data_IF_684154055114
#
_entry.id   IF_684154055114
#
_cell.length_a   1.000
_cell.length_b   1.000
_cell.length_c   1.000
_cell.angle_alpha   90.00
_cell.angle_beta   90.00
_cell.angle_gamma   90.00
#
_symmetry.space_group_name_H-M   'P 1'
#
loop_
_entity.id
_entity.type
_entity.pdbx_description
1 polymer ?
#
# COMPACT_ATOMS: atom_id res chain seq x y z
N UNK A 1 18.71 -6.05 -15.34
CA UNK A 1 19.64 -6.55 -14.43
C UNK A 1 18.82 -8.38 -14.02
N UNK A 2 19.14 -8.98 -13.20
CA UNK A 2 18.17 -9.87 -12.52
C UNK A 2 17.83 -9.36 -11.39
N UNK A 3 16.62 -9.51 -11.17
CA UNK A 3 15.40 -8.95 -9.94
C UNK A 3 16.47 -9.61 -8.63
N UNK A 4 16.94 -8.66 -7.67
CA UNK A 4 17.70 -9.46 -6.50
C UNK A 4 16.55 -9.64 -6.12
N UNK A 5 16.36 -10.58 -4.99
CA UNK A 5 14.92 -10.95 -4.19
C UNK A 5 16.17 -11.24 -3.13
N UNK A 6 15.28 -9.79 -1.83
CA UNK A 6 15.85 -9.76 -0.51
C UNK A 6 14.81 -10.86 0.73
N UNK A 7 14.87 -10.56 1.69
CA UNK A 7 14.56 -11.49 2.69
C UNK A 7 13.67 -10.10 3.12
N UNK A 8 12.10 -10.35 2.75
CA UNK A 8 11.56 -9.01 2.73
C UNK A 8 9.89 -9.53 3.90
N UNK A 9 9.75 -8.47 4.12
CA UNK A 9 8.06 -8.81 4.53
C UNK A 9 6.64 -8.75 4.37
N UNK A 10 6.76 -9.67 4.08
CA UNK A 10 5.01 -9.56 3.41
C UNK A 10 3.71 -8.45 3.91
N UNK A 11 3.79 -8.49 4.89
CA UNK A 11 2.53 -7.34 6.29
C UNK A 11 3.33 -6.35 6.83
N UNK A 12 3.94 -5.63 6.05
CA UNK A 12 4.79 -3.99 6.15
C UNK A 12 3.70 -3.05 6.40
N UNK A 13 2.90 -3.19 7.44
CA UNK A 13 1.98 -2.51 8.21
C UNK A 13 2.01 -2.10 9.56
N UNK A 14 1.73 -0.44 9.91
CA UNK A 14 1.97 0.31 10.96
C UNK A 14 1.84 -0.80 12.36
N UNK A 15 0.69 -1.51 12.25
CA UNK A 15 0.49 -1.99 13.59
C UNK A 15 1.65 -3.19 13.64
N UNK A 16 2.10 -3.38 13.47
CA UNK A 16 3.34 -3.93 13.05
C UNK A 16 4.94 -3.88 13.31
N UNK A 17 5.12 -2.47 13.45
CA UNK A 17 5.97 -0.93 13.56
C UNK A 17 5.37 -0.90 15.18
N UNK A 18 6.90 -1.19 16.07
CA UNK A 18 6.86 -1.07 17.30
C UNK A 18 7.85 0.15 17.37
N UNK A 19 7.24 1.23 18.22
CA UNK A 19 8.12 2.54 19.19
C UNK A 19 8.96 1.51 19.84
N UNK A 20 10.38 1.71 20.53
CA UNK A 20 11.03 1.89 21.53
C UNK A 20 11.29 2.57 22.17
N UNK A 21 11.67 2.43 23.08
CA UNK A 21 12.01 3.45 24.38
C UNK A 21 13.21 4.50 23.81
N UNK A 22 13.91 3.18 22.91
CA UNK A 22 15.68 4.22 22.62
C UNK A 22 14.95 5.10 21.43
N UNK A 23 14.25 5.39 21.16
CA UNK A 23 13.71 6.40 19.94
C UNK A 23 13.63 5.33 18.61
N UNK A 24 14.30 3.77 18.51
CA UNK A 24 14.48 3.28 17.11
C UNK A 24 13.22 2.33 17.33
N UNK A 25 12.85 1.96 15.80
CA UNK A 25 11.23 1.43 15.45
C UNK A 25 11.52 -0.27 15.45
N UNK A 26 11.02 -1.39 15.91
CA UNK A 26 11.09 -2.82 15.78
C UNK A 26 10.32 -3.17 14.74
N UNK A 27 10.34 -4.55 14.50
CA UNK A 27 9.29 -4.94 13.21
C UNK A 27 8.90 -5.96 13.88
N UNK A 28 7.24 -6.90 14.21
CA UNK A 28 7.32 -7.49 15.07
C UNK A 28 6.27 -8.65 13.41
N UNK A 29 5.64 -9.56 13.94
CA UNK A 29 4.85 -10.09 13.04
C UNK A 29 5.78 -11.05 11.73
N UNK A 30 6.23 -11.77 11.90
CA UNK A 30 7.86 -12.01 10.65
C UNK A 30 6.96 -13.66 10.06
N UNK A 31 5.98 -14.04 10.09
CA UNK A 31 5.38 -15.16 9.83
C UNK A 31 5.08 -15.46 8.26
N UNK A 32 5.12 -13.99 8.01
CA UNK A 32 4.77 -14.63 6.34
C UNK A 32 6.00 -13.67 5.35
N UNK A 33 7.13 -13.59 5.86
CA UNK A 33 8.25 -12.83 5.73
C UNK A 33 9.16 -13.99 5.07
N UNK A 34 9.41 -13.62 3.71
CA UNK A 34 10.28 -14.38 2.69
C UNK A 34 11.04 -13.92 1.57
N UNK A 35 11.96 -14.79 0.73
CA UNK A 35 12.43 -14.35 -0.54
C UNK A 35 11.42 -13.02 -1.42
N UNK A 36 11.58 -11.73 -1.28
CA UNK A 36 10.03 -11.35 -2.40
C UNK A 36 11.48 -10.12 -3.29
N UNK A 37 10.50 -9.93 -4.48
CA UNK A 37 11.33 -8.43 -4.97
C UNK A 37 10.94 -7.15 -3.84
N UNK A 38 12.31 -6.53 -3.56
CA UNK A 38 11.78 -5.25 -2.75
C UNK A 38 10.78 -4.22 -2.91
N UNK A 39 10.51 -4.42 -4.20
CA UNK A 39 9.34 -3.62 -4.71
C UNK A 39 7.99 -3.62 -4.04
N UNK A 40 7.69 -5.07 -4.29
CA UNK A 40 7.14 -5.67 -3.70
C UNK A 40 6.35 -5.33 -2.26
N UNK A 41 7.38 -5.25 -1.47
CA UNK A 41 7.18 -4.68 0.23
C UNK A 41 6.82 -3.22 0.71
N UNK A 42 7.71 -2.23 -0.64
CA UNK A 42 7.60 -1.11 -0.40
C UNK A 42 6.05 -0.61 -1.02
N UNK A 43 5.64 -1.53 -2.26
CA UNK A 43 4.31 -0.72 -2.74
C UNK A 43 3.17 -1.67 -1.88
N UNK A 44 3.55 -2.44 -1.18
CA UNK A 44 2.81 -3.48 0.25
C UNK A 44 2.52 -2.32 1.28
N UNK A 45 3.75 -2.02 1.86
CA UNK A 45 3.86 -0.81 2.74
C UNK A 45 2.98 0.45 2.41
N UNK A 46 3.60 0.71 1.31
CA UNK A 46 2.49 2.37 0.70
C UNK A 46 1.41 1.97 0.94
N UNK A 47 0.47 0.92 0.20
CA UNK A 47 -0.84 0.43 0.11
C UNK A 47 -1.61 -0.06 0.45
N UNK A 48 -1.06 -0.89 1.51
CA UNK A 48 -2.08 -1.73 2.82
C UNK A 48 -3.26 -0.79 3.20
N UNK A 49 -3.84 -1.30 3.53
CA UNK A 49 -5.59 -0.71 3.65
C UNK A 49 -5.82 0.10 4.75
N UNK A 50 -4.89 -0.46 5.82
CA UNK A 50 -4.77 0.09 7.11
C UNK A 50 -4.45 1.76 7.30
N UNK A 51 -3.37 1.83 6.26
CA UNK A 51 -2.37 2.83 6.22
C UNK A 51 -2.14 3.76 4.93
N UNK A 52 -2.41 3.46 3.40
CA UNK A 52 -2.31 4.24 2.54
C UNK A 52 -3.13 5.64 2.47
N UNK A 53 -4.35 6.20 3.25
CA UNK A 53 -4.67 6.86 3.47
C UNK A 53 -3.78 7.86 4.13
N UNK A 54 -3.05 7.81 5.28
CA UNK A 54 -2.01 8.35 5.93
C UNK A 54 -0.81 8.86 5.45
N UNK A 55 -0.16 8.10 4.38
CA UNK A 55 0.58 8.58 3.38
C UNK A 55 0.47 9.81 2.60
N UNK A 56 1.26 11.05 2.77
CA UNK A 56 1.63 12.02 1.56
C UNK A 56 2.25 11.36 0.80
N UNK A 57 2.60 12.17 -0.37
CA UNK A 57 3.21 12.33 -1.06
C UNK A 57 5.04 12.48 -0.69
N UNK A 58 5.03 13.46 0.09
CA UNK A 58 6.11 13.91 0.85
C UNK A 58 6.62 12.59 1.41
N UNK A 59 5.55 12.26 2.80
CA UNK A 59 6.38 10.91 3.95
C UNK A 59 7.08 10.05 2.67
N UNK A 60 5.89 9.46 1.91
CA UNK A 60 6.53 8.76 0.37
C UNK A 60 7.72 8.76 0.42
N UNK A 61 8.03 10.06 -0.46
CA UNK A 61 9.68 10.49 -1.10
C UNK A 61 10.49 10.62 0.24
N UNK A 62 10.09 10.81 1.21
CA UNK A 62 11.21 10.52 2.50
C UNK A 62 11.70 9.18 2.79
N UNK A 63 10.65 8.56 2.83
CA UNK A 63 10.69 6.95 3.06
C UNK A 63 11.49 6.52 1.63
N UNK A 64 11.36 7.03 0.58
CA UNK A 64 12.14 5.99 -0.50
C UNK A 64 13.22 6.61 -0.60
N UNK A 65 13.66 7.81 -0.16
CA UNK A 65 15.01 8.55 -0.09
C UNK A 65 15.68 7.79 0.88
N UNK A 66 15.51 7.20 2.30
CA UNK A 66 16.13 6.89 3.16
C UNK A 66 15.86 4.86 3.18
N UNK A 67 15.10 4.64 2.35
CA UNK A 67 14.95 3.54 2.23
C UNK A 67 16.18 2.83 1.00
N UNK A 68 16.43 3.66 0.14
CA UNK A 68 17.46 3.71 -0.93
C UNK A 68 18.76 3.72 -0.93
N UNK A 69 19.13 4.90 0.13
CA UNK A 69 20.64 4.81 0.94
C UNK A 69 20.57 3.46 2.00
N UNK A 70 20.00 2.98 2.22
CA UNK A 70 19.79 1.51 2.78
C UNK A 70 19.69 0.08 1.75
N UNK A 71 19.63 0.23 0.97
CA UNK A 71 19.48 -0.77 -0.35
C UNK A 71 21.00 -0.64 -1.08
N UNK A 72 21.75 0.37 -1.24
CA UNK A 72 22.66 0.65 -2.06
C UNK A 72 22.18 0.17 -3.44
N UNK A 73 21.10 1.42 -3.14
CA UNK A 73 20.36 1.48 -4.60
C UNK A 73 20.47 2.12 -5.83
N UNK A 74 21.91 2.64 -6.25
CA UNK A 74 22.25 2.93 -7.34
C UNK A 74 22.26 1.72 -8.24
N UNK A 75 22.07 0.87 -7.35
CA UNK A 75 22.78 -0.38 -8.51
C UNK A 75 21.20 -0.88 -8.96
N UNK A 76 20.00 -0.57 -8.44
CA UNK A 76 18.90 -1.03 -9.22
C UNK A 76 17.90 0.26 -9.70
N UNK A 77 18.00 0.44 -10.83
CA UNK A 77 17.27 1.96 -11.86
C UNK A 77 16.11 1.79 -12.01
N UNK A 78 15.32 0.64 -12.05
CA UNK A 78 14.34 0.04 -12.71
C UNK A 78 13.17 -0.27 -10.88
N UNK A 79 13.81 -0.09 -9.79
CA UNK A 79 12.78 0.24 -8.78
C UNK A 79 12.09 0.67 -8.66
N UNK A 80 11.51 2.23 -9.20
CA UNK A 80 10.69 2.44 -8.67
C UNK A 80 9.28 2.42 -10.49
N UNK A 81 9.67 1.89 -11.13
CA UNK A 81 8.70 1.15 -11.99
C UNK A 81 8.61 0.09 -11.43
N UNK A 82 8.95 -0.89 -10.70
CA UNK A 82 8.27 -2.53 -10.26
C UNK A 82 7.60 -1.73 -8.84
N UNK A 83 7.89 -0.56 -7.96
CA UNK A 83 6.90 -0.28 -6.82
C UNK A 83 5.72 0.45 -7.97
N UNK A 84 5.86 0.94 -8.40
CA UNK A 84 4.27 1.80 -9.19
C UNK A 84 3.55 0.44 -10.09
N UNK A 85 4.23 -0.73 -10.29
CA UNK A 85 3.65 -1.95 -11.30
C UNK A 85 3.19 -2.71 -9.90
N UNK A 86 3.70 -2.97 -8.85
CA UNK A 86 2.93 -3.29 -7.87
C UNK A 86 2.08 -2.80 -6.53
N UNK A 87 2.06 -1.44 -6.57
CA UNK A 87 1.14 -1.12 -6.23
C UNK A 87 -0.35 -0.97 -7.06
N UNK A 88 -0.27 -1.29 -8.31
CA UNK A 88 -1.11 -1.38 -9.07
C UNK A 88 -1.66 -2.58 -8.76
N UNK A 89 -1.08 -3.44 -8.76
CA UNK A 89 -1.48 -5.08 -8.69
C UNK A 89 -2.02 -5.05 -7.35
N UNK A 90 -1.31 -4.94 -5.85
CA UNK A 90 -1.88 -4.85 -4.88
C UNK A 90 -2.72 -4.04 -4.96
N UNK A 91 -3.51 -3.04 -5.50
CA UNK A 91 -4.34 -1.81 -5.24
C UNK A 91 -6.25 -2.96 -5.51
N UNK A 92 -5.48 -3.71 -6.73
CA UNK A 92 -6.53 -4.94 -7.46
C UNK A 92 -7.03 -5.60 -6.24
N UNK A 93 -5.79 -6.09 -5.68
CA UNK A 93 -5.97 -7.13 -4.77
C UNK A 93 -6.85 -7.02 -3.50
N UNK A 94 -6.37 -5.56 -2.94
CA UNK A 94 -7.02 -5.14 -1.81
C UNK A 94 -8.42 -5.04 -2.71
N UNK A 95 -9.04 -4.28 -3.41
CA UNK A 95 -10.36 -4.08 -3.67
C UNK A 95 -10.94 -5.24 -4.00
N UNK A 96 -10.51 -6.73 -4.27
CA UNK A 96 -10.80 -7.66 -4.20
C UNK A 96 -11.27 -8.13 -2.66
N UNK A 97 -9.82 -8.04 -1.80
CA UNK A 97 -10.55 -8.51 -0.68
C UNK A 97 -11.93 -8.10 0.03
N UNK A 98 -11.52 -6.54 -0.20
CA UNK A 98 -12.81 -5.63 0.53
C UNK A 98 -13.66 -6.11 -0.32
N UNK A 99 -13.98 -5.71 -1.31
CA UNK A 99 -15.02 -6.58 -1.98
C UNK A 99 -15.89 -8.08 -1.27
N UNK A 100 -15.02 -8.87 -1.56
CA UNK A 100 -15.30 -10.18 -0.96
C UNK A 100 -15.22 -10.10 0.41
N UNK A 101 -15.03 -9.49 1.33
CA UNK A 101 -15.46 -9.18 3.13
C UNK A 101 -16.47 -8.42 3.14
N UNK A 102 -16.74 -7.29 2.26
CA UNK A 102 -18.07 -6.17 2.53
C UNK A 102 -19.57 -7.60 1.83
N UNK A 103 -19.39 -8.14 0.56
CA UNK A 103 -20.37 -9.51 0.56
C UNK A 103 -20.96 -10.41 1.87
N UNK A 104 -19.90 -10.60 2.34
CA UNK A 104 -20.29 -11.34 3.49
C UNK A 104 -20.72 -10.69 4.85
N UNK A 105 -21.44 -9.43 4.59
CA UNK A 105 -21.48 -8.25 6.22
C UNK A 105 -23.20 -8.52 5.85
N UNK A 106 -23.58 -8.58 6.86
CA UNK A 106 -24.79 -8.41 6.88
C UNK A 106 -25.66 -6.94 6.64
N UNK A 107 -24.90 -5.78 6.99
CA UNK A 107 -25.36 -4.65 6.68
C UNK A 107 -23.63 -3.74 6.35
N UNK A 108 -23.32 -3.38 5.16
CA UNK A 108 -21.94 -2.62 4.44
C UNK A 108 -22.00 -1.55 4.51
N UNK A 109 -23.48 -1.11 4.93
CA UNK A 109 -23.31 0.56 5.18
C UNK A 109 -21.90 1.64 5.92
N UNK A 110 -22.75 0.91 7.18
CA UNK A 110 -22.25 1.33 8.18
C UNK A 110 -20.27 1.01 8.54
N UNK A 111 -19.86 0.31 7.54
CA UNK A 111 -18.85 -0.24 7.80
C UNK A 111 -17.69 0.57 7.25
N UNK A 112 -17.02 0.67 8.14
CA UNK A 112 -15.62 1.59 8.19
C UNK A 112 -14.22 0.37 7.94
N UNK A 113 -13.51 1.02 7.29
CA UNK A 113 -12.26 0.47 7.10
C UNK A 113 -11.21 1.24 7.54
N UNK A 114 -10.69 1.44 8.51
CA UNK A 114 -9.72 2.07 9.56
C UNK A 114 -10.20 3.84 9.42
N UNK A 115 -11.54 3.53 9.87
CA UNK A 115 -12.29 5.04 9.85
C UNK A 115 -12.34 5.66 9.03
N UNK A 116 -12.63 4.79 7.57
CA UNK A 116 -12.47 5.67 6.36
C UNK A 116 -14.23 4.60 5.88
N UNK A 117 -14.98 5.08 5.36
CA UNK A 117 -15.90 4.28 4.65
C UNK A 117 -16.03 3.23 3.48
N UNK A 118 -16.25 2.51 3.48
CA UNK A 118 -15.33 1.61 2.79
C UNK A 118 -16.01 1.55 1.23
N UNK A 119 -17.09 2.67 0.70
CA UNK A 119 -17.08 2.59 -0.51
C UNK A 119 -15.70 4.10 -1.12
N UNK A 120 -15.76 5.24 -0.05
CA UNK A 120 -14.20 5.81 -0.24
C UNK A 120 -12.76 4.85 -0.15
N UNK A 121 -12.96 4.20 0.46
CA UNK A 121 -11.85 3.56 0.39
C UNK A 121 -11.48 2.89 -0.76
N UNK A 122 -12.71 1.55 -1.16
CA UNK A 122 -12.79 1.59 -2.73
C UNK A 122 -12.72 2.01 -4.09
N UNK A 123 -13.19 2.76 -3.86
CA UNK A 123 -12.52 4.53 -4.81
C UNK A 123 -11.30 4.68 -5.07
N UNK A 124 -10.45 4.55 -3.43
CA UNK A 124 -9.04 5.27 -3.40
C UNK A 124 -8.31 3.85 -4.37
N UNK A 125 -8.76 2.48 -3.55
CA UNK A 125 -8.10 1.61 -4.41
C UNK A 125 -8.24 1.45 -5.98
N UNK A 126 -9.86 1.74 -6.26
CA UNK A 126 -9.91 1.76 -7.90
C UNK A 126 -9.03 2.52 -8.29
N UNK A 127 -8.66 3.64 -8.39
CA UNK A 127 -8.09 5.28 -8.75
C UNK A 127 -6.37 5.15 -8.74
N UNK A 128 -6.18 4.04 -7.43
CA UNK A 128 -4.25 3.61 -7.62
C UNK A 128 -4.45 2.47 -8.57
N UNK A 129 -5.35 1.54 -8.44
CA UNK A 129 -5.30 0.00 -9.54
C UNK A 129 -4.61 0.60 -11.18
N UNK A 130 -5.63 2.15 -11.46
CA UNK A 130 -5.62 3.01 -12.81
C UNK A 130 -4.65 3.76 -12.68
N UNK A 131 -3.32 4.12 -11.82
CA UNK A 131 -2.39 5.03 -11.64
C UNK A 131 -0.94 4.05 -12.23
N UNK A 132 -0.62 5.25 -13.00
CA UNK A 132 1.25 4.86 -13.23
C UNK A 132 1.59 5.75 -12.17
N UNK A 133 1.34 6.61 -11.66
CA UNK A 133 2.01 7.55 -10.36
C UNK A 133 1.26 7.71 -9.18
N UNK A 134 2.06 8.44 -8.39
CA UNK A 134 1.22 9.39 -7.01
C UNK A 134 0.66 9.93 -7.20
N UNK A 135 1.37 11.05 -8.59
CA UNK A 135 0.44 12.54 -8.95
C UNK A 135 -0.36 11.91 -9.74
N UNK A 136 -0.65 11.07 -10.71
CA UNK A 136 -1.83 10.49 -11.28
C UNK A 136 -2.77 10.25 -10.29
N UNK A 137 -2.16 9.10 -9.63
CA UNK A 137 -3.30 8.43 -8.54
C UNK A 137 -3.94 9.94 -7.95
N UNK A 138 -3.43 10.65 -7.39
CA UNK A 138 -4.25 12.15 -6.81
C UNK A 138 -5.18 12.79 -7.71
N UNK A 139 -4.75 12.84 -9.07
CA UNK A 139 -5.80 13.79 -9.62
C UNK A 139 -7.07 12.65 -10.23
N UNK A 140 -6.95 11.01 -10.38
CA UNK A 140 -8.42 9.86 -10.79
C UNK A 140 -8.54 10.13 -9.03
N UNK A 141 -8.13 10.69 -7.77
CA UNK A 141 -9.01 10.12 -6.95
C UNK A 141 -9.99 11.38 -7.07
N UNK A 142 -9.73 12.48 -7.55
CA UNK A 142 -10.78 13.54 -7.90
C UNK A 142 -11.63 13.58 -9.05
N UNK A 143 -11.46 13.28 -10.31
CA UNK A 143 -11.91 13.34 -11.56
C UNK A 143 -12.55 11.41 -11.71
N UNK A 144 -12.57 10.39 -10.97
CA UNK A 144 -12.79 8.98 -11.22
C UNK A 144 -14.48 9.30 -10.82
N UNK A 145 -15.35 9.17 -11.52
CA UNK A 145 -16.76 9.36 -11.30
C UNK A 145 -16.84 8.04 -9.98
N UNK A 146 -17.43 8.72 -9.17
CA UNK A 146 -17.60 7.96 -7.39
C UNK A 146 -18.73 6.89 -7.92
N UNK A 147 -18.54 5.75 -7.58
CA UNK A 147 -19.20 4.37 -8.10
C UNK A 147 -19.09 3.99 -6.52
N UNK A 148 -20.66 3.78 -6.08
CA UNK A 148 -20.60 2.71 -5.06
C UNK A 148 -20.33 1.77 -5.14
N UNK A 149 -19.57 0.65 -4.50
CA UNK A 149 -19.69 -0.39 -4.63
C UNK A 149 -20.65 -1.50 -3.57
N UNK A 150 -20.89 -0.52 -2.32
CA UNK A 150 -22.32 -1.15 -1.37
C UNK A 150 -23.19 0.14 -1.47
N UNK A 151 -24.60 -0.32 -1.27
CA UNK A 151 -25.60 0.56 -1.16
C UNK A 151 -25.02 1.74 0.32
N UNK A 152 -25.32 3.01 -0.19
CA UNK A 152 -25.06 3.86 0.86
C UNK A 152 -26.44 3.89 1.70
#
# INVERSE_FOLDING_TARGET
RPILHYFCRSDPRFANLIHRPDGRVGMVDWEDAGLHDPAYAIAGFFGHANQEHLLTATDRAVFMAAYRAGLAADEDPELPARVALYERLLSVAWLALLLGAGCNRPDPRDWQVHHMPVNAKLHRFRARALSDSYAEFAQKLMTLEPIPFFPT
#
